data_IF_149680148524
#
_entry.id   IF_149680148524
#
_cell.length_a   1.000
_cell.length_b   1.000
_cell.length_c   1.000
_cell.angle_alpha   90.00
_cell.angle_beta   90.00
_cell.angle_gamma   90.00
#
_symmetry.space_group_name_H-M   'P 1'
#
loop_
_entity.id
_entity.type
_entity.pdbx_description
1 polymer ?
2 polymer ?
3 non-polymer ?
4 non-polymer ?
5 non-polymer ?
6 water ?
#
# COMPACT_ATOMS: atom_id res chain seq x y z
N UNK A 8 -17.40 -20.98 12.69
CA UNK A 8 -16.10 -20.36 12.26
C UNK A 8 -15.59 -20.98 10.96
N UNK A 9 -15.04 -20.16 10.09
CA UNK A 9 -14.32 -20.61 8.88
C UNK A 9 -12.90 -21.04 9.26
N UNK A 10 -12.22 -20.33 10.16
CA UNK A 10 -10.87 -20.78 10.66
C UNK A 10 -11.05 -21.85 11.70
N UNK A 11 -10.30 -22.95 11.63
CA UNK A 11 -10.38 -24.00 12.68
C UNK A 11 -9.56 -23.60 13.93
N UNK A 12 -8.58 -22.70 13.81
CA UNK A 12 -7.86 -22.12 14.96
C UNK A 12 -7.38 -20.73 14.56
N UNK A 13 -7.31 -19.85 15.54
CA UNK A 13 -6.93 -18.44 15.33
C UNK A 13 -5.41 -18.31 15.36
N UNK A 14 -4.79 -18.87 14.34
CA UNK A 14 -3.33 -18.93 14.16
C UNK A 14 -3.02 -18.87 12.69
N UNK A 15 -1.78 -18.63 12.37
CA UNK A 15 -1.36 -18.64 10.95
C UNK A 15 -1.64 -20.02 10.33
N UNK A 16 -1.40 -21.07 11.10
CA UNK A 16 -1.69 -22.46 10.68
C UNK A 16 -3.15 -22.61 10.29
N UNK A 17 -4.07 -22.02 11.07
CA UNK A 17 -5.50 -22.02 10.76
C UNK A 17 -5.74 -21.28 9.46
N UNK A 18 -5.10 -20.14 9.25
CA UNK A 18 -5.33 -19.35 8.01
C UNK A 18 -4.83 -20.15 6.82
N UNK A 19 -3.71 -20.87 6.92
CA UNK A 19 -3.11 -21.54 5.76
C UNK A 19 -4.08 -22.66 5.42
N UNK A 20 -4.59 -23.37 6.41
CA UNK A 20 -5.55 -24.47 6.13
C UNK A 20 -6.82 -23.91 5.44
N UNK A 21 -7.31 -22.77 5.88
CA UNK A 21 -8.47 -22.12 5.24
C UNK A 21 -8.12 -21.76 3.79
N UNK A 22 -6.96 -21.21 3.53
CA UNK A 22 -6.52 -20.74 2.17
C UNK A 22 -6.49 -21.94 1.21
N UNK A 23 -6.18 -23.12 1.69
CA UNK A 23 -6.09 -24.33 0.80
C UNK A 23 -7.39 -25.09 0.77
N UNK A 24 -8.44 -24.61 1.43
CA UNK A 24 -9.79 -25.20 1.33
C UNK A 24 -10.59 -24.61 0.16
N UNK A 25 -11.67 -25.29 -0.23
CA UNK A 25 -12.61 -24.83 -1.27
C UNK A 25 -13.29 -23.53 -0.86
N UNK A 26 -13.37 -23.19 0.44
CA UNK A 26 -14.07 -21.98 0.94
C UNK A 26 -13.29 -20.70 0.66
N UNK A 27 -12.00 -20.78 0.36
CA UNK A 27 -11.19 -19.56 0.19
C UNK A 27 -10.82 -19.45 -1.28
N UNK A 28 -11.51 -18.57 -2.01
CA UNK A 28 -11.23 -18.38 -3.45
C UNK A 28 -10.68 -16.98 -3.74
N UNK A 29 -11.05 -15.99 -2.94
CA UNK A 29 -10.84 -14.57 -3.25
C UNK A 29 -10.22 -13.86 -2.05
N UNK A 30 -9.03 -13.37 -2.23
CA UNK A 30 -8.22 -12.71 -1.19
C UNK A 30 -8.12 -11.23 -1.54
N UNK A 31 -8.47 -10.37 -0.59
CA UNK A 31 -8.11 -8.91 -0.67
C UNK A 31 -6.92 -8.67 0.24
N UNK A 32 -5.91 -7.97 -0.25
CA UNK A 32 -4.76 -7.53 0.55
C UNK A 32 -4.91 -6.04 0.76
N UNK A 33 -4.68 -5.60 1.99
CA UNK A 33 -4.66 -4.17 2.39
C UNK A 33 -3.24 -3.91 2.88
N UNK A 34 -2.49 -3.02 2.26
CA UNK A 34 -1.04 -2.90 2.59
C UNK A 34 -0.67 -1.47 2.81
N UNK A 35 0.29 -1.31 3.69
CA UNK A 35 0.83 -0.02 4.08
C UNK A 35 2.34 0.06 4.05
N UNK A 36 2.85 1.09 4.69
CA UNK A 36 4.27 1.41 4.61
C UNK A 36 5.14 0.26 5.10
N UNK A 37 4.61 -0.58 6.02
CA UNK A 37 5.37 -1.67 6.64
C UNK A 37 5.84 -2.68 5.61
N UNK A 38 5.24 -2.75 4.43
CA UNK A 38 5.68 -3.73 3.40
C UNK A 38 6.84 -3.12 2.59
N UNK A 39 7.12 -1.83 2.67
CA UNK A 39 8.15 -1.22 1.80
C UNK A 39 9.34 -0.75 2.68
N UNK A 40 9.31 -0.92 4.01
CA UNK A 40 10.45 -0.43 4.84
C UNK A 40 11.66 -1.37 4.64
N UNK A 41 11.50 -2.64 4.30
CA UNK A 41 12.69 -3.49 4.05
C UNK A 41 13.26 -3.22 2.64
N UNK A 42 12.56 -2.49 1.77
CA UNK A 42 13.05 -2.04 0.44
C UNK A 42 13.76 -0.68 0.57
N UNK A 43 13.84 -0.15 1.80
CA UNK A 43 14.43 1.18 2.10
C UNK A 43 13.51 2.37 1.85
N UNK A 44 12.21 2.19 1.73
CA UNK A 44 11.25 3.31 1.47
C UNK A 44 10.74 3.78 2.82
N UNK A 45 10.88 5.08 3.20
CA UNK A 45 10.46 5.49 4.52
C UNK A 45 8.94 5.60 4.64
N UNK A 46 8.41 5.35 5.84
CA UNK A 46 7.00 5.68 6.16
C UNK A 46 6.83 7.22 6.17
N UNK A 47 6.33 7.79 5.10
CA UNK A 47 6.16 9.26 4.94
C UNK A 47 5.18 9.86 5.98
N UNK A 48 4.28 9.07 6.56
CA UNK A 48 3.20 9.56 7.46
C UNK A 48 3.65 9.63 8.91
N UNK A 49 4.76 8.96 9.25
CA UNK A 49 5.28 8.79 10.62
C UNK A 49 6.10 10.00 11.02
N UNK A 50 5.72 10.75 12.09
CA UNK A 50 6.52 11.88 12.55
C UNK A 50 7.96 11.47 12.90
N UNK A 51 8.16 10.22 13.29
CA UNK A 51 9.49 9.69 13.72
C UNK A 51 10.36 9.28 12.54
N UNK A 52 9.93 9.46 11.29
CA UNK A 52 10.75 9.14 10.09
C UNK A 52 11.84 10.22 9.86
N UNK A 57 14.63 17.34 8.76
CA UNK A 57 15.41 17.98 7.65
C UNK A 57 14.50 18.93 6.87
N UNK A 58 13.56 19.62 7.52
CA UNK A 58 12.53 20.45 6.84
C UNK A 58 12.67 21.96 7.13
N UNK A 59 13.32 22.35 8.22
CA UNK A 59 13.37 23.78 8.66
C UNK A 59 13.81 24.67 7.48
N UNK A 60 14.69 24.14 6.61
CA UNK A 60 15.25 24.86 5.43
C UNK A 60 14.13 25.40 4.52
N UNK A 61 12.86 24.99 4.68
CA UNK A 61 11.67 25.55 3.99
C UNK A 61 10.87 26.43 4.96
N UNK A 62 10.06 27.34 4.42
CA UNK A 62 9.21 28.28 5.20
C UNK A 62 7.83 27.65 5.45
N UNK A 63 7.79 26.41 5.99
CA UNK A 63 6.52 25.66 6.26
C UNK A 63 5.91 26.21 7.54
N UNK A 64 4.56 26.34 7.62
CA UNK A 64 3.92 26.82 8.85
C UNK A 64 4.03 25.76 9.97
N UNK A 65 3.95 24.51 9.56
CA UNK A 65 3.94 23.29 10.42
C UNK A 65 4.52 22.15 9.58
N UNK A 66 5.37 21.27 10.17
CA UNK A 66 5.99 20.18 9.42
C UNK A 66 5.07 19.39 8.48
N UNK A 67 3.82 19.15 8.92
CA UNK A 67 2.80 18.31 8.23
C UNK A 67 2.33 18.96 6.91
N UNK A 68 2.56 20.26 6.72
CA UNK A 68 2.08 21.00 5.52
C UNK A 68 2.77 20.48 4.25
N UNK A 69 3.93 19.79 4.35
CA UNK A 69 4.72 19.38 3.17
C UNK A 69 3.92 18.28 2.43
N UNK A 70 2.97 17.67 3.12
CA UNK A 70 2.11 16.62 2.49
C UNK A 70 0.63 17.05 2.41
N UNK A 71 0.29 18.32 2.68
CA UNK A 71 -1.09 18.83 2.55
C UNK A 71 -1.27 19.52 1.20
N UNK A 72 -2.42 19.26 0.55
CA UNK A 72 -2.79 19.82 -0.77
C UNK A 72 -2.84 21.34 -0.65
N UNK A 73 -3.42 21.86 0.44
CA UNK A 73 -3.61 23.32 0.66
C UNK A 73 -2.26 24.02 0.52
N UNK A 74 -1.21 23.47 1.17
CA UNK A 74 0.15 24.06 1.08
C UNK A 74 0.72 23.80 -0.32
N UNK A 75 0.61 22.58 -0.84
CA UNK A 75 1.27 22.24 -2.13
C UNK A 75 0.80 23.22 -3.24
N UNK A 76 -0.51 23.48 -3.25
CA UNK A 76 -1.21 24.46 -4.12
C UNK A 76 -0.59 25.85 -3.98
N UNK A 77 -0.18 26.26 -2.78
CA UNK A 77 0.47 27.60 -2.60
C UNK A 77 1.92 27.54 -3.08
N UNK A 78 2.72 26.60 -2.55
CA UNK A 78 4.17 26.50 -2.86
C UNK A 78 4.58 25.05 -3.07
N UNK A 79 4.76 24.61 -4.34
CA UNK A 79 5.15 23.24 -4.66
C UNK A 79 6.66 22.94 -4.50
N UNK A 80 7.51 23.96 -4.38
CA UNK A 80 8.99 23.74 -4.46
C UNK A 80 9.51 22.89 -3.30
N UNK A 81 9.04 23.08 -2.04
CA UNK A 81 9.46 22.23 -0.93
C UNK A 81 9.21 20.76 -1.23
N UNK A 82 8.02 20.46 -1.69
CA UNK A 82 7.68 19.04 -1.98
C UNK A 82 8.74 18.46 -2.90
N UNK A 83 9.03 19.15 -4.00
CA UNK A 83 9.95 18.63 -5.06
C UNK A 83 11.41 18.55 -4.58
N UNK A 84 11.88 19.48 -3.75
CA UNK A 84 13.24 19.41 -3.19
C UNK A 84 13.34 18.20 -2.25
N UNK A 85 12.29 17.96 -1.46
CA UNK A 85 12.20 16.81 -0.54
C UNK A 85 12.16 15.54 -1.38
N UNK A 86 11.33 15.51 -2.43
CA UNK A 86 11.24 14.33 -3.31
C UNK A 86 12.65 13.97 -3.76
N UNK A 87 13.49 14.94 -4.10
CA UNK A 87 14.88 14.66 -4.54
C UNK A 87 15.66 13.98 -3.40
N UNK A 88 15.54 14.52 -2.19
CA UNK A 88 16.16 14.00 -0.93
C UNK A 88 15.78 12.52 -0.75
N UNK A 89 14.47 12.23 -0.84
CA UNK A 89 13.90 10.90 -0.45
C UNK A 89 13.92 9.90 -1.61
N UNK A 90 14.17 10.33 -2.85
CA UNK A 90 14.04 9.46 -4.05
C UNK A 90 14.90 8.21 -3.86
N UNK A 91 14.33 7.00 -3.98
CA UNK A 91 15.12 5.78 -3.81
C UNK A 91 16.22 5.54 -4.85
N UNK A 92 17.34 4.94 -4.38
CA UNK A 92 18.53 4.63 -5.22
C UNK A 92 18.26 3.44 -6.10
N UNK A 93 17.20 2.71 -5.76
CA UNK A 93 16.81 1.47 -6.43
C UNK A 93 15.36 1.18 -6.05
N UNK A 94 14.63 0.55 -6.94
CA UNK A 94 13.25 0.12 -6.64
C UNK A 94 13.16 -1.40 -6.72
N UNK A 95 13.29 -2.00 -5.55
CA UNK A 95 13.41 -3.47 -5.38
C UNK A 95 12.29 -3.92 -4.47
N UNK A 96 11.21 -4.52 -5.01
CA UNK A 96 10.13 -4.96 -4.16
C UNK A 96 10.54 -6.07 -3.20
N UNK A 97 9.80 -6.15 -2.11
CA UNK A 97 10.14 -7.01 -0.96
C UNK A 97 9.51 -8.38 -1.13
N UNK A 98 9.93 -9.30 -0.28
CA UNK A 98 9.29 -10.63 -0.24
C UNK A 98 7.77 -10.51 -0.15
N UNK A 99 7.29 -9.57 0.65
CA UNK A 99 5.83 -9.33 0.82
C UNK A 99 5.16 -8.93 -0.51
N UNK A 100 5.77 -8.10 -1.34
CA UNK A 100 5.29 -7.74 -2.69
C UNK A 100 5.23 -8.98 -3.58
N UNK A 101 6.29 -9.81 -3.55
CA UNK A 101 6.31 -11.01 -4.44
C UNK A 101 5.32 -12.05 -3.93
N UNK A 102 5.07 -12.14 -2.62
CA UNK A 102 4.02 -13.03 -2.09
C UNK A 102 2.67 -12.69 -2.77
N UNK A 103 2.36 -11.41 -2.86
CA UNK A 103 1.15 -10.92 -3.53
C UNK A 103 1.17 -11.29 -5.03
N UNK A 104 2.33 -11.27 -5.68
CA UNK A 104 2.43 -11.77 -7.09
C UNK A 104 2.09 -13.26 -7.13
N UNK A 105 2.64 -14.05 -6.21
CA UNK A 105 2.24 -15.48 -6.07
C UNK A 105 0.70 -15.58 -5.94
N UNK A 106 0.11 -14.84 -4.98
CA UNK A 106 -1.37 -14.95 -4.85
C UNK A 106 -2.03 -14.80 -6.25
N UNK A 107 -1.60 -13.80 -7.00
CA UNK A 107 -2.12 -13.50 -8.36
C UNK A 107 -1.92 -14.74 -9.25
N UNK A 108 -0.73 -15.31 -9.22
CA UNK A 108 -0.40 -16.45 -10.11
C UNK A 108 -1.24 -17.66 -9.74
N UNK A 109 -1.58 -17.83 -8.47
CA UNK A 109 -2.36 -18.99 -7.93
C UNK A 109 -3.88 -18.74 -8.13
N UNK A 110 -4.28 -17.62 -8.71
CA UNK A 110 -5.67 -17.25 -9.00
C UNK A 110 -6.45 -16.89 -7.75
N UNK A 111 -5.79 -16.37 -6.72
CA UNK A 111 -6.45 -16.11 -5.41
C UNK A 111 -6.62 -14.60 -5.22
N UNK A 112 -5.93 -13.78 -5.97
CA UNK A 112 -5.93 -12.34 -5.65
C UNK A 112 -7.14 -11.67 -6.27
N UNK A 113 -8.06 -11.18 -5.44
CA UNK A 113 -9.15 -10.33 -5.96
C UNK A 113 -8.64 -8.91 -6.15
N UNK A 114 -7.95 -8.34 -5.16
CA UNK A 114 -7.51 -6.94 -5.24
C UNK A 114 -6.45 -6.72 -4.19
N UNK A 115 -5.53 -5.83 -4.48
CA UNK A 115 -4.57 -5.27 -3.52
C UNK A 115 -4.91 -3.79 -3.38
N UNK A 116 -5.29 -3.37 -2.17
CA UNK A 116 -5.55 -1.95 -1.81
C UNK A 116 -4.30 -1.47 -1.11
N UNK A 117 -3.62 -0.51 -1.72
CA UNK A 117 -2.32 -0.02 -1.19
C UNK A 117 -2.45 1.44 -0.78
N UNK A 118 -1.78 1.73 0.33
CA UNK A 118 -1.58 3.10 0.87
C UNK A 118 -0.27 3.69 0.32
N UNK A 119 0.50 2.88 -0.37
CA UNK A 119 1.89 3.28 -0.78
C UNK A 119 1.88 3.92 -2.15
N UNK A 120 2.85 4.83 -2.36
CA UNK A 120 3.01 5.59 -3.63
C UNK A 120 4.26 5.16 -4.41
N UNK A 121 4.99 4.14 -3.94
CA UNK A 121 6.36 3.80 -4.37
C UNK A 121 6.42 2.91 -5.61
N UNK A 122 5.30 2.48 -6.18
CA UNK A 122 5.23 1.70 -7.44
C UNK A 122 5.68 0.26 -7.23
N UNK A 123 6.05 -0.19 -6.05
CA UNK A 123 6.71 -1.52 -5.91
C UNK A 123 5.70 -2.62 -6.24
N UNK A 124 4.42 -2.41 -5.97
CA UNK A 124 3.42 -3.44 -6.36
C UNK A 124 3.47 -3.69 -7.87
N UNK A 125 3.57 -2.63 -8.69
CA UNK A 125 3.58 -2.74 -10.19
C UNK A 125 4.89 -3.43 -10.63
N UNK A 126 6.01 -3.08 -10.00
CA UNK A 126 7.31 -3.71 -10.35
C UNK A 126 7.27 -5.21 -10.04
N UNK A 127 6.57 -5.57 -8.98
CA UNK A 127 6.45 -6.98 -8.58
C UNK A 127 5.48 -7.72 -9.49
N UNK A 128 4.77 -7.08 -10.38
CA UNK A 128 3.96 -7.84 -11.34
C UNK A 128 2.48 -7.73 -11.09
N UNK A 129 2.04 -6.87 -10.18
CA UNK A 129 0.56 -6.65 -10.09
C UNK A 129 0.11 -5.68 -11.20
N UNK A 130 -0.93 -6.03 -11.95
CA UNK A 130 -1.49 -5.19 -13.03
C UNK A 130 -2.42 -4.10 -12.47
N UNK A 131 -2.58 -3.01 -13.23
CA UNK A 131 -3.51 -1.94 -12.84
C UNK A 131 -4.85 -2.54 -12.41
N UNK A 132 -5.39 -3.57 -13.07
CA UNK A 132 -6.73 -4.12 -12.76
C UNK A 132 -6.71 -4.71 -11.33
N UNK A 133 -5.54 -5.12 -10.82
CA UNK A 133 -5.40 -5.88 -9.55
C UNK A 133 -5.28 -4.89 -8.41
N UNK A 134 -5.03 -3.63 -8.71
CA UNK A 134 -4.59 -2.61 -7.72
C UNK A 134 -5.63 -1.54 -7.51
N UNK A 135 -5.75 -1.11 -6.26
CA UNK A 135 -6.41 0.16 -5.91
C UNK A 135 -5.33 0.95 -5.22
N UNK A 136 -4.78 1.93 -5.93
CA UNK A 136 -3.77 2.82 -5.27
C UNK A 136 -4.56 3.89 -4.55
N UNK A 137 -4.89 3.64 -3.28
CA UNK A 137 -5.79 4.49 -2.50
C UNK A 137 -5.21 5.90 -2.37
N UNK A 138 -3.88 6.03 -2.26
CA UNK A 138 -3.23 7.35 -2.12
C UNK A 138 -2.50 7.73 -3.42
N UNK A 139 -2.88 7.16 -4.56
CA UNK A 139 -2.22 7.40 -5.86
C UNK A 139 -0.82 6.83 -5.94
N UNK A 140 0.03 7.40 -6.78
CA UNK A 140 1.32 6.76 -7.12
C UNK A 140 2.25 7.78 -7.81
N UNK A 141 3.54 7.52 -7.70
CA UNK A 141 4.56 8.19 -8.54
C UNK A 141 4.69 7.55 -9.91
N UNK A 142 3.97 6.46 -10.21
CA UNK A 142 4.15 5.73 -11.48
C UNK A 142 3.93 6.65 -12.67
N UNK A 143 2.88 7.47 -12.58
CA UNK A 143 2.58 8.50 -13.59
C UNK A 143 2.43 9.84 -12.91
N UNK A 144 2.57 10.87 -13.73
CA UNK A 144 2.35 12.27 -13.30
C UNK A 144 1.51 12.97 -14.38
N UNK A 145 0.79 14.02 -14.02
CA UNK A 145 -0.05 14.76 -14.98
C UNK A 145 0.23 16.27 -14.88
N UNK A 146 0.28 16.93 -16.04
CA UNK A 146 0.00 18.36 -16.10
C UNK A 146 -1.25 18.70 -15.27
N UNK A 147 -1.22 19.78 -14.50
CA UNK A 147 -2.35 20.22 -13.62
C UNK A 147 -3.34 21.10 -14.36
N UNK A 148 -3.03 21.62 -15.54
CA UNK A 148 -4.05 22.39 -16.31
C UNK A 148 -5.22 21.49 -16.75
N UNK A 149 -6.43 21.80 -16.30
CA UNK A 149 -7.63 20.96 -16.57
C UNK A 149 -7.78 20.71 -18.07
N UNK A 150 -7.42 21.70 -18.93
CA UNK A 150 -7.61 21.64 -20.40
C UNK A 150 -6.52 20.77 -21.07
N UNK A 151 -5.47 20.39 -20.37
CA UNK A 151 -4.29 19.74 -20.98
C UNK A 151 -4.14 18.34 -20.41
N UNK A 152 -3.73 18.23 -19.13
CA UNK A 152 -3.62 16.94 -18.38
C UNK A 152 -2.68 15.97 -19.12
N UNK A 153 -1.70 16.47 -19.87
CA UNK A 153 -0.63 15.58 -20.42
C UNK A 153 -0.06 14.67 -19.33
N UNK A 154 0.04 13.39 -19.64
CA UNK A 154 0.60 12.33 -18.75
C UNK A 154 2.12 12.23 -18.97
N UNK A 155 2.89 11.98 -17.92
CA UNK A 155 4.36 11.83 -17.98
C UNK A 155 4.77 10.62 -17.17
N UNK A 156 5.70 9.79 -17.67
CA UNK A 156 6.19 8.64 -16.91
C UNK A 156 7.19 9.03 -15.80
N UNK A 157 7.41 8.12 -14.86
CA UNK A 157 8.30 8.38 -13.70
C UNK A 157 9.73 8.68 -14.17
N UNK A 158 10.22 8.09 -15.28
CA UNK A 158 11.59 8.39 -15.77
C UNK A 158 11.71 9.89 -16.06
N UNK A 159 10.66 10.46 -16.66
CA UNK A 159 10.57 11.91 -17.00
C UNK A 159 10.57 12.68 -15.69
N UNK A 160 9.72 12.25 -14.76
CA UNK A 160 9.55 12.99 -13.47
C UNK A 160 10.84 12.89 -12.66
N UNK A 161 11.44 11.70 -12.59
CA UNK A 161 12.74 11.54 -11.87
C UNK A 161 13.77 12.53 -12.44
N UNK A 162 13.91 12.60 -13.77
CA UNK A 162 14.85 13.54 -14.45
C UNK A 162 14.60 14.98 -13.95
N UNK A 163 13.35 15.43 -13.85
CA UNK A 163 13.06 16.83 -13.44
C UNK A 163 13.38 17.02 -11.95
N UNK A 164 13.07 16.03 -11.10
CA UNK A 164 13.30 16.18 -9.64
C UNK A 164 14.80 16.36 -9.37
N UNK A 165 15.66 15.59 -10.07
CA UNK A 165 17.13 15.58 -9.88
C UNK A 165 17.75 16.89 -10.36
N UNK A 166 17.41 17.30 -11.58
CA UNK A 166 17.75 18.61 -12.22
C UNK A 166 17.56 19.77 -11.23
N UNK A 167 16.66 19.63 -10.23
CA UNK A 167 16.24 20.79 -9.39
C UNK A 167 15.46 21.78 -10.28
N UNK A 168 14.80 21.28 -11.34
CA UNK A 168 13.92 22.07 -12.27
C UNK A 168 12.49 21.73 -11.88
N UNK A 169 11.67 22.72 -11.48
CA UNK A 169 10.24 22.44 -11.14
C UNK A 169 9.62 21.86 -12.41
N UNK A 170 9.00 20.65 -12.38
CA UNK A 170 8.60 20.01 -13.62
C UNK A 170 7.43 20.74 -14.27
N UNK A 171 7.62 21.09 -15.55
CA UNK A 171 6.67 21.89 -16.34
C UNK A 171 6.27 21.03 -17.55
N UNK A 172 5.00 21.16 -17.92
CA UNK A 172 4.39 20.51 -19.10
C UNK A 172 5.05 21.01 -20.39
N UNK A 173 5.49 20.09 -21.24
CA UNK A 173 6.07 20.43 -22.56
C UNK A 173 5.04 21.08 -23.47
N UNK A 174 3.75 20.88 -23.25
CA UNK A 174 2.74 21.42 -24.19
C UNK A 174 2.27 22.80 -23.77
N UNK A 175 2.10 23.05 -22.46
CA UNK A 175 1.39 24.25 -21.97
C UNK A 175 2.19 24.97 -20.87
N UNK A 176 3.35 24.44 -20.46
CA UNK A 176 4.22 25.05 -19.42
C UNK A 176 3.50 25.25 -18.06
N UNK A 177 2.45 24.32 -17.77
CA UNK A 177 1.88 24.28 -16.40
C UNK A 177 2.67 23.29 -15.53
N UNK A 178 2.45 23.33 -14.24
CA UNK A 178 3.12 22.41 -13.32
C UNK A 178 2.73 21.00 -13.70
N UNK A 179 3.65 20.03 -13.56
CA UNK A 179 3.32 18.60 -13.65
C UNK A 179 3.44 18.02 -12.24
N UNK A 180 2.41 17.30 -11.81
CA UNK A 180 2.25 16.79 -10.42
C UNK A 180 2.30 15.27 -10.46
N UNK A 181 3.10 14.60 -9.61
CA UNK A 181 2.94 13.15 -9.44
C UNK A 181 1.52 12.77 -8.98
N UNK A 182 1.01 11.65 -9.47
CA UNK A 182 -0.39 11.22 -9.34
C UNK A 182 -0.65 10.68 -7.94
N UNK A 183 -0.09 11.34 -6.95
CA UNK A 183 -0.33 11.05 -5.50
C UNK A 183 -1.53 11.83 -5.00
N UNK A 184 -2.18 11.31 -3.98
CA UNK A 184 -3.27 11.96 -3.20
C UNK A 184 -2.60 12.64 -2.00
N UNK A 185 -2.56 13.96 -2.00
CA UNK A 185 -2.08 14.72 -0.83
C UNK A 185 -3.08 14.57 0.33
N UNK A 186 -2.67 14.72 1.60
CA UNK A 186 -3.60 14.92 2.75
C UNK A 186 -4.52 16.10 2.42
N UNK A 187 -5.83 15.93 2.68
CA UNK A 187 -6.90 16.91 2.45
C UNK A 187 -7.50 16.77 1.07
N UNK A 188 -7.05 15.81 0.24
CA UNK A 188 -7.69 15.51 -1.07
C UNK A 188 -8.62 14.32 -0.92
N UNK A 189 -9.69 14.32 -1.70
CA UNK A 189 -10.58 13.13 -1.92
C UNK A 189 -9.77 11.99 -2.52
N UNK A 190 -10.01 10.79 -2.02
CA UNK A 190 -9.45 9.56 -2.63
C UNK A 190 -10.05 9.41 -4.01
N UNK A 191 -9.33 8.71 -4.93
CA UNK A 191 -9.88 8.40 -6.24
C UNK A 191 -11.25 7.73 -6.16
N UNK A 192 -12.12 8.02 -7.15
CA UNK A 192 -13.42 7.35 -7.30
C UNK A 192 -13.20 5.83 -7.28
N UNK A 193 -12.14 5.38 -7.93
CA UNK A 193 -11.80 3.94 -8.05
C UNK A 193 -11.78 3.31 -6.68
N UNK A 194 -11.24 3.98 -5.66
CA UNK A 194 -11.25 3.45 -4.28
C UNK A 194 -12.67 3.07 -3.88
N UNK A 195 -13.61 4.00 -4.03
CA UNK A 195 -15.00 3.79 -3.54
C UNK A 195 -15.71 2.77 -4.44
N UNK A 196 -15.50 2.83 -5.77
CA UNK A 196 -16.21 1.93 -6.71
C UNK A 196 -15.75 0.50 -6.45
N UNK A 197 -14.44 0.29 -6.37
CA UNK A 197 -13.88 -1.06 -6.10
C UNK A 197 -14.35 -1.58 -4.73
N UNK A 198 -14.36 -0.73 -3.72
CA UNK A 198 -14.74 -1.17 -2.34
C UNK A 198 -16.16 -1.73 -2.41
N UNK A 199 -17.09 -1.01 -3.04
CA UNK A 199 -18.51 -1.46 -3.05
C UNK A 199 -18.57 -2.87 -3.64
N UNK A 200 -17.82 -3.15 -4.69
CA UNK A 200 -17.92 -4.42 -5.43
C UNK A 200 -17.12 -5.51 -4.68
N UNK A 201 -15.89 -5.23 -4.34
CA UNK A 201 -14.95 -6.29 -3.94
C UNK A 201 -15.41 -6.87 -2.60
N UNK A 202 -15.90 -6.06 -1.66
CA UNK A 202 -16.18 -6.59 -0.29
C UNK A 202 -17.45 -7.45 -0.26
N UNK A 203 -18.23 -7.51 -1.35
CA UNK A 203 -19.30 -8.52 -1.54
C UNK A 203 -18.70 -9.89 -1.83
N UNK A 204 -17.45 -9.95 -2.25
CA UNK A 204 -16.90 -11.16 -2.92
C UNK A 204 -15.75 -11.76 -2.13
N UNK A 205 -15.32 -11.11 -1.05
CA UNK A 205 -14.04 -11.46 -0.40
C UNK A 205 -14.19 -12.67 0.54
N UNK A 206 -13.24 -13.60 0.50
CA UNK A 206 -13.16 -14.75 1.43
C UNK A 206 -12.07 -14.57 2.49
N UNK A 207 -11.12 -13.67 2.34
CA UNK A 207 -10.01 -13.53 3.26
C UNK A 207 -9.47 -12.13 3.09
N UNK A 208 -9.25 -11.44 4.19
CA UNK A 208 -8.60 -10.12 4.19
C UNK A 208 -7.22 -10.28 4.82
N UNK A 209 -6.16 -10.00 4.04
CA UNK A 209 -4.75 -9.98 4.50
C UNK A 209 -4.29 -8.55 4.65
N UNK A 210 -4.06 -8.14 5.89
CA UNK A 210 -3.72 -6.74 6.28
C UNK A 210 -2.25 -6.73 6.64
N UNK A 211 -1.42 -6.13 5.80
CA UNK A 211 0.06 -6.25 5.95
C UNK A 211 0.69 -4.88 6.05
N UNK A 212 1.50 -4.64 7.09
CA UNK A 212 2.32 -3.44 7.18
C UNK A 212 1.53 -2.16 7.31
N UNK A 213 0.41 -2.16 7.97
CA UNK A 213 -0.35 -0.90 8.19
C UNK A 213 -0.83 -0.88 9.63
N UNK A 214 -0.69 0.24 10.31
CA UNK A 214 -1.27 0.50 11.65
C UNK A 214 -2.70 1.05 11.54
N UNK A 215 -3.22 1.18 10.32
CA UNK A 215 -4.64 1.54 10.07
C UNK A 215 -4.97 2.86 10.78
N UNK A 216 -4.11 3.87 10.61
CA UNK A 216 -4.27 5.21 11.24
C UNK A 216 -4.68 6.26 10.19
N UNK A 217 -4.82 5.91 8.93
CA UNK A 217 -5.15 6.88 7.86
C UNK A 217 -6.56 6.54 7.40
N UNK A 218 -7.40 7.56 7.42
CA UNK A 218 -8.78 7.46 6.94
C UNK A 218 -8.84 8.07 5.55
N UNK A 219 -9.77 7.63 4.68
CA UNK A 219 -10.69 6.52 4.99
C UNK A 219 -10.17 5.10 4.71
N UNK A 220 -8.88 4.93 4.42
CA UNK A 220 -8.36 3.59 4.11
C UNK A 220 -8.70 2.62 5.25
N UNK A 221 -8.46 3.02 6.49
CA UNK A 221 -8.63 2.17 7.68
C UNK A 221 -10.07 1.63 7.80
N UNK A 222 -11.08 2.32 7.27
CA UNK A 222 -12.52 1.91 7.28
C UNK A 222 -12.72 0.61 6.48
N UNK A 223 -11.78 0.22 5.61
CA UNK A 223 -11.94 -1.00 4.76
C UNK A 223 -12.08 -2.22 5.64
N UNK A 224 -11.49 -2.26 6.83
CA UNK A 224 -11.55 -3.54 7.58
C UNK A 224 -13.01 -3.77 8.03
N UNK A 225 -13.80 -2.72 8.24
CA UNK A 225 -15.22 -2.82 8.70
C UNK A 225 -16.15 -3.21 7.52
N UNK A 226 -15.63 -3.29 6.28
CA UNK A 226 -16.44 -3.61 5.06
C UNK A 226 -16.43 -5.10 4.77
N UNK A 227 -15.61 -5.86 5.47
CA UNK A 227 -15.57 -7.33 5.29
C UNK A 227 -16.89 -7.91 5.79
N UNK A 228 -17.45 -8.91 5.07
CA UNK A 228 -18.50 -9.71 5.69
C UNK A 228 -18.13 -10.24 7.09
N UNK A 229 -19.15 -10.48 7.90
CA UNK A 229 -18.97 -10.96 9.29
C UNK A 229 -18.18 -12.27 9.33
N UNK A 230 -18.34 -13.15 8.35
CA UNK A 230 -17.67 -14.45 8.38
C UNK A 230 -16.22 -14.35 7.94
N UNK A 231 -15.79 -13.32 7.22
CA UNK A 231 -14.52 -13.32 6.48
C UNK A 231 -13.38 -13.26 7.47
N UNK A 232 -12.46 -14.24 7.50
CA UNK A 232 -11.25 -14.10 8.32
C UNK A 232 -10.34 -12.95 7.91
N UNK A 233 -9.67 -12.37 8.92
CA UNK A 233 -8.79 -11.20 8.75
C UNK A 233 -7.47 -11.52 9.44
N UNK A 234 -6.42 -11.58 8.65
CA UNK A 234 -5.06 -11.85 9.16
C UNK A 234 -4.26 -10.56 9.08
N UNK A 235 -3.76 -10.11 10.24
CA UNK A 235 -2.82 -8.98 10.32
C UNK A 235 -1.40 -9.50 10.42
N UNK A 236 -0.54 -9.09 9.51
CA UNK A 236 0.93 -9.31 9.55
C UNK A 236 1.56 -7.94 9.70
N UNK A 237 2.08 -7.69 10.89
CA UNK A 237 2.54 -6.32 11.19
C UNK A 237 3.48 -6.36 12.38
N UNK A 238 4.33 -5.36 12.57
CA UNK A 238 5.27 -5.35 13.71
C UNK A 238 4.47 -5.25 15.02
N UNK A 239 3.38 -4.48 14.97
CA UNK A 239 2.52 -4.20 16.14
C UNK A 239 1.08 -4.56 15.83
N UNK A 240 0.36 -4.98 16.86
CA UNK A 240 -1.10 -5.15 16.77
C UNK A 240 -1.73 -3.81 16.43
N UNK A 241 -2.76 -3.85 15.61
CA UNK A 241 -3.46 -2.66 15.11
C UNK A 241 -4.91 -3.00 14.79
N UNK A 242 -5.74 -1.97 14.69
CA UNK A 242 -7.12 -2.15 14.19
C UNK A 242 -8.12 -2.55 15.25
N UNK A 243 -7.74 -2.70 16.52
CA UNK A 243 -8.71 -2.97 17.61
C UNK A 243 -9.59 -1.75 17.90
N UNK A 244 -10.79 -1.98 18.45
CA UNK A 244 -11.67 -0.87 18.91
C UNK A 244 -10.84 0.02 19.85
N UNK A 245 -11.14 1.31 19.81
CA UNK A 245 -10.41 2.32 20.62
C UNK A 245 -11.21 2.56 21.90
N UNK A 246 -10.68 2.18 23.09
CA UNK A 246 -11.49 2.14 24.30
C UNK A 246 -11.89 3.56 24.72
N UNK A 247 -11.25 4.56 24.08
CA UNK A 247 -11.53 6.01 24.15
C UNK A 247 -12.67 6.30 23.16
N UNK A 248 -12.44 6.20 21.84
CA UNK A 248 -13.43 6.51 20.76
C UNK A 248 -14.52 5.44 20.71
N UNK A 257 -14.09 -3.25 14.80
CA UNK A 257 -12.61 -3.39 14.89
C UNK A 257 -12.17 -4.84 14.92
N UNK A 258 -10.88 -5.05 14.83
CA UNK A 258 -10.26 -6.38 15.01
C UNK A 258 -10.50 -6.85 16.46
N UNK A 259 -10.86 -8.13 16.60
CA UNK A 259 -10.90 -8.80 17.93
C UNK A 259 -10.02 -10.06 17.86
N UNK A 260 -8.77 -9.91 18.31
CA UNK A 260 -7.77 -10.99 18.32
C UNK A 260 -7.88 -11.83 19.59
N UNK A 261 -8.08 -11.19 20.75
CA UNK A 261 -7.67 -11.77 22.05
C UNK A 261 -8.86 -12.06 22.98
N UNK A 262 -10.08 -11.55 22.74
CA UNK A 262 -11.22 -11.70 23.68
C UNK A 262 -11.79 -13.12 23.56
N UNK A 263 -12.59 -13.58 24.53
CA UNK A 263 -13.31 -14.87 24.44
C UNK A 263 -14.34 -14.88 23.32
N UNK A 264 -14.64 -13.73 22.70
CA UNK A 264 -15.58 -13.63 21.57
C UNK A 264 -14.82 -13.68 20.25
N UNK A 265 -13.47 -13.68 20.26
CA UNK A 265 -12.68 -13.66 19.01
C UNK A 265 -13.05 -14.93 18.23
N UNK A 266 -13.23 -14.82 16.93
CA UNK A 266 -13.67 -15.96 16.08
C UNK A 266 -13.00 -15.89 14.69
N UNK A 267 -12.43 -14.80 14.23
CA UNK A 267 -11.93 -14.79 12.82
C UNK A 267 -10.68 -13.93 12.58
N UNK A 268 -10.24 -13.19 13.58
CA UNK A 268 -9.11 -12.24 13.41
C UNK A 268 -7.86 -12.85 14.01
N UNK A 269 -6.76 -12.78 13.29
CA UNK A 269 -5.47 -13.37 13.71
C UNK A 269 -4.38 -12.33 13.53
N UNK A 270 -3.50 -12.17 14.53
CA UNK A 270 -2.31 -11.30 14.47
C UNK A 270 -1.05 -12.15 14.43
N UNK A 271 -0.21 -11.86 13.47
CA UNK A 271 1.14 -12.41 13.37
C UNK A 271 2.05 -11.19 13.50
N UNK A 272 2.80 -11.14 14.58
CA UNK A 272 3.63 -9.97 14.92
C UNK A 272 5.08 -10.22 14.54
N UNK A 273 5.57 -9.31 13.73
CA UNK A 273 6.93 -9.42 13.22
C UNK A 273 7.08 -8.59 11.96
N UNK A 274 8.25 -8.70 11.33
CA UNK A 274 8.48 -7.99 10.04
C UNK A 274 7.56 -8.59 8.98
N UNK A 275 7.03 -7.78 8.08
CA UNK A 275 6.06 -8.28 7.07
C UNK A 275 6.70 -9.40 6.26
N UNK A 276 7.96 -9.24 5.90
CA UNK A 276 8.63 -10.25 5.04
C UNK A 276 8.68 -11.60 5.77
N UNK A 277 8.97 -11.58 7.06
CA UNK A 277 9.07 -12.85 7.82
C UNK A 277 7.70 -13.49 7.92
N UNK A 278 6.63 -12.69 8.06
CA UNK A 278 5.29 -13.27 8.18
C UNK A 278 4.91 -13.90 6.86
N UNK A 279 5.19 -13.19 5.77
CA UNK A 279 4.84 -13.70 4.42
C UNK A 279 5.68 -14.96 4.16
N UNK A 280 6.92 -15.00 4.61
CA UNK A 280 7.71 -16.25 4.44
C UNK A 280 7.04 -17.38 5.22
N UNK A 281 6.60 -17.11 6.46
CA UNK A 281 6.04 -18.14 7.34
C UNK A 281 4.75 -18.67 6.71
N UNK A 282 3.93 -17.78 6.18
CA UNK A 282 2.66 -18.20 5.53
C UNK A 282 2.95 -18.99 4.27
N UNK A 283 3.81 -18.48 3.40
CA UNK A 283 4.26 -19.23 2.18
C UNK A 283 4.74 -20.63 2.58
N UNK A 284 5.52 -20.75 3.67
CA UNK A 284 6.05 -22.07 4.05
C UNK A 284 4.89 -23.05 4.36
N UNK A 285 3.90 -22.63 5.16
CA UNK A 285 2.73 -23.47 5.50
C UNK A 285 2.01 -23.89 4.23
N UNK A 286 1.91 -22.99 3.26
CA UNK A 286 1.19 -23.26 2.00
C UNK A 286 1.97 -24.18 1.06
N UNK A 287 3.24 -24.51 1.35
CA UNK A 287 4.04 -25.29 0.39
C UNK A 287 4.55 -24.40 -0.76
N UNK A 288 4.58 -23.08 -0.55
CA UNK A 288 5.02 -22.11 -1.58
C UNK A 288 6.43 -21.58 -1.30
N UNK A 289 7.14 -22.06 -0.28
CA UNK A 289 8.42 -21.41 0.11
C UNK A 289 9.40 -21.44 -1.04
N UNK A 290 9.58 -22.59 -1.69
CA UNK A 290 10.58 -22.64 -2.79
C UNK A 290 10.12 -21.77 -3.96
N UNK A 291 8.82 -21.75 -4.28
CA UNK A 291 8.35 -20.91 -5.41
C UNK A 291 8.63 -19.45 -5.03
N UNK A 292 8.35 -19.08 -3.79
CA UNK A 292 8.55 -17.64 -3.37
C UNK A 292 10.03 -17.29 -3.42
N UNK A 293 10.88 -18.17 -2.86
CA UNK A 293 12.35 -17.94 -2.83
C UNK A 293 12.87 -17.76 -4.28
N UNK A 294 12.42 -18.65 -5.18
CA UNK A 294 12.89 -18.67 -6.58
C UNK A 294 12.42 -17.37 -7.27
N UNK A 295 11.18 -16.96 -7.03
CA UNK A 295 10.60 -15.74 -7.66
C UNK A 295 11.45 -14.55 -7.18
N UNK A 296 11.59 -14.39 -5.88
CA UNK A 296 12.30 -13.22 -5.31
C UNK A 296 13.74 -13.19 -5.80
N UNK A 297 14.44 -14.29 -5.80
CA UNK A 297 15.87 -14.28 -6.15
C UNK A 297 16.02 -13.92 -7.63
N UNK A 298 15.16 -14.43 -8.46
CA UNK A 298 15.18 -14.09 -9.87
C UNK A 298 14.90 -12.61 -10.08
N UNK A 299 13.87 -12.05 -9.45
CA UNK A 299 13.47 -10.65 -9.70
C UNK A 299 14.54 -9.75 -9.10
N UNK A 300 14.99 -10.05 -7.90
CA UNK A 300 16.10 -9.26 -7.29
C UNK A 300 17.32 -9.32 -8.18
N UNK A 301 17.70 -10.47 -8.76
CA UNK A 301 18.90 -10.51 -9.63
C UNK A 301 18.65 -9.63 -10.86
N UNK A 302 17.46 -9.71 -11.47
CA UNK A 302 17.08 -8.91 -12.64
C UNK A 302 17.26 -7.41 -12.34
N UNK A 303 16.74 -6.98 -11.19
CA UNK A 303 16.77 -5.55 -10.83
C UNK A 303 18.22 -5.14 -10.52
N UNK A 304 18.99 -6.02 -9.92
CA UNK A 304 20.39 -5.70 -9.54
C UNK A 304 21.16 -5.49 -10.84
N UNK A 305 20.79 -6.19 -11.91
CA UNK A 305 21.56 -6.21 -13.18
C UNK A 305 21.10 -5.14 -14.15
N UNK A 306 20.13 -4.34 -13.79
CA UNK A 306 19.61 -3.25 -14.65
C UNK A 306 20.74 -2.35 -15.11
N UNK B 1 -14.73 13.34 -1.74
CA UNK B 1 -15.14 12.31 -0.75
C UNK B 1 -14.56 12.67 0.61
N UNK B 2 -14.86 11.85 1.66
CA UNK B 2 -14.31 12.06 3.00
C UNK B 2 -12.76 12.07 2.96
N UNK B 3 -12.15 13.24 3.10
CA UNK B 3 -10.81 13.55 2.56
C UNK B 3 -9.74 12.72 3.29
N UNK B 4 -8.59 12.52 2.64
CA UNK B 4 -7.46 11.82 3.27
C UNK B 4 -6.96 12.60 4.49
N UNK B 5 -6.96 11.94 5.67
CA UNK B 5 -6.52 12.51 7.00
C UNK B 5 -6.01 11.41 7.92
N UNK B 6 -5.09 11.76 8.84
CA UNK B 6 -4.56 10.85 9.89
C UNK B 6 -5.65 10.57 10.93
X LIG C 1 13.13 -8.36 0.14
X LIG C 1 12.26 -8.55 1.23
X LIG C 1 13.65 -7.01 -0.04
X LIG C 1 14.89 -6.90 0.45
X LIG D 1 3.33 -14.54 16.52
X LIG D 1 2.83 -13.19 16.55
X LIG D 1 4.69 -14.73 16.00
X LIG D 1 5.55 -13.61 16.15
X LIG E 1 3.94 20.23 -0.29
X LIG E 1 2.94 20.51 0.61
X LIG E 1 4.31 21.46 -1.02
X LIG E 1 5.64 21.83 -1.02
X LIG F 1 5.38 4.29 -0.40
X LIG F 1 4.58 5.20 0.25
X LIG F 1 5.64 3.13 0.47
X LIG F 1 6.98 3.04 0.87
X LIG G 1 1.37 24.90 -6.38
X LIG G 1 1.14 23.62 -6.85
X LIG G 1 1.34 26.00 -7.38
X LIG G 1 1.47 27.29 -6.76
X LIG H 1 -0.03 20.82 -20.03
X LIG I 1 -0.60 10.01 1.25
X LIG I 1 -0.21 9.21 2.17
X LIG I 1 0.48 10.28 0.20
X LIG I 1 1.80 10.69 0.83
X LIG I 1 2.87 10.84 -0.23
X LIG I 1 4.16 11.44 0.25
X LIG I 1 5.29 11.12 -0.66
X LIG I 1 6.57 11.81 -0.28
X LIG I 1 7.48 12.03 -1.44
X LIG I 1 8.00 10.75 -2.03
X LIG I 1 9.48 10.78 -2.24
X LIG I 1 10.03 9.81 -3.23
X LIG I 1 9.24 8.57 -3.40
X LIG I 1 8.69 8.43 -4.78
X LIG I 1 9.03 7.10 -5.38
#
# INVERSE_FOLDING_TARGET
SLGSQKERLLDELTLEGVARYMQSERCRRVICLVGAGISTSAGIPDFRSPSTGLYDNLEKYHLPYPEAIFEISYFKKHPEPFFALAKELYPGQFKPTICHYFMRLLKDKGLLLRCYTQNIDTLERIAGLEQEDLVEAHGTFYTSHCVSASCRHEYPLSWMKEKIFSEVTPKCEDCQSLVKPDIVFFGESLPARFFSCMQSDFLKVDLLLVMGTSLQVQPFASLISKAPLSTPRLLINKEKAGQSDPFLGMIMGLGGGMDFDSKKAYRDVAWLGECDQGCLALAELLGWKKELEDLVRREHASIDAQS
APRKQLA
EDO C1 O1 C2 O2
EDO C1 O1 C2 O2
EDO C1 O1 C2 O2
EDO C1 O1 C2 O2
EDO C1 O1 C2 O2
ZN ZN
MYR C1 O1 C2 C3 C4 C5 C6 C7 C8 C9 C10 C11 C12 C13 C14
#
